data_IF_526528943870
#
_entry.id   IF_526528943870
#
_cell.length_a   1.000
_cell.length_b   1.000
_cell.length_c   1.000
_cell.angle_alpha   90.00
_cell.angle_beta   90.00
_cell.angle_gamma   90.00
#
_symmetry.space_group_name_H-M   'P 1'
#
loop_
_entity.id
_entity.type
_entity.pdbx_description
1 polymer ?
#
# COMPACT_ATOMS: atom_id res chain seq x y z
N UNK A 1 16.59 7.40 14.64
CA UNK A 1 14.84 7.65 14.49
C UNK A 1 14.58 8.75 14.47
N UNK A 2 14.52 9.41 15.54
CA UNK A 2 14.00 10.96 15.65
C UNK A 2 14.54 11.74 14.62
N UNK A 3 15.68 12.19 13.89
CA UNK A 3 15.93 12.88 13.28
C UNK A 3 15.46 12.42 12.17
N UNK A 4 15.57 11.71 11.22
CA UNK A 4 14.80 10.83 10.56
C UNK A 4 13.47 11.27 10.10
N UNK A 5 12.16 10.99 11.12
CA UNK A 5 10.97 11.55 11.16
C UNK A 5 10.81 13.01 11.49
N UNK A 6 11.66 14.04 11.61
CA UNK A 6 11.69 15.36 11.88
C UNK A 6 12.09 15.63 10.33
N UNK A 7 13.13 15.06 9.69
CA UNK A 7 13.62 15.44 8.41
C UNK A 7 12.36 15.40 7.35
N UNK A 8 11.56 14.22 7.38
CA UNK A 8 10.58 13.57 6.65
C UNK A 8 9.39 14.52 6.97
N UNK A 9 9.29 14.83 7.73
CA UNK A 9 7.77 15.79 8.45
C UNK A 9 8.36 17.16 7.71
N UNK A 10 9.93 18.18 7.97
CA UNK A 10 9.98 19.38 7.71
C UNK A 10 10.20 19.14 6.28
N UNK A 11 10.36 18.82 5.57
CA UNK A 11 11.64 18.58 3.95
C UNK A 11 11.02 17.40 3.66
N UNK A 12 9.89 17.38 2.99
CA UNK A 12 9.23 15.84 2.83
C UNK A 12 9.53 15.92 1.10
N UNK A 13 10.56 14.56 1.13
CA UNK A 13 11.16 14.39 -0.35
C UNK A 13 11.06 12.44 -0.20
N UNK A 14 11.42 12.11 -1.13
CA UNK A 14 10.94 10.66 -1.60
C UNK A 14 12.40 10.09 -0.46
N UNK A 15 13.68 10.82 -0.89
CA UNK A 15 15.08 10.22 -0.44
C UNK A 15 14.98 10.55 1.57
N UNK A 16 14.18 11.38 1.91
CA UNK A 16 14.34 11.25 3.02
C UNK A 16 13.56 10.40 3.83
N UNK A 17 12.03 9.93 3.62
CA UNK A 17 11.38 9.18 3.30
C UNK A 17 11.76 7.42 3.27
N UNK A 18 12.86 7.25 2.06
CA UNK A 18 13.64 6.10 1.64
C UNK A 18 14.22 5.85 3.00
N UNK A 19 15.04 6.80 3.65
CA UNK A 19 15.94 6.93 4.79
C UNK A 19 15.32 6.46 5.92
N UNK A 20 14.02 7.01 6.65
CA UNK A 20 13.31 7.16 7.48
C UNK A 20 12.94 5.20 7.55
N UNK A 21 12.05 4.93 6.34
CA UNK A 21 11.91 3.58 6.17
C UNK A 21 13.09 2.03 6.25
N UNK A 22 13.66 2.79 5.87
CA UNK A 22 15.41 1.84 6.05
C UNK A 22 15.64 1.69 7.39
N UNK A 23 15.92 3.17 7.88
CA UNK A 23 16.23 2.70 9.37
C UNK A 23 14.79 2.18 10.63
N UNK A 24 13.97 2.30 10.01
CA UNK A 24 12.46 2.12 11.16
C UNK A 24 12.30 0.47 10.79
N UNK A 25 12.18 0.13 9.58
CA UNK A 25 12.21 -1.27 9.20
C UNK A 25 13.29 -2.19 10.04
N UNK A 26 14.82 -1.75 10.10
CA UNK A 26 15.44 -2.62 10.99
C UNK A 26 15.11 -3.12 12.21
N UNK A 27 14.40 -2.32 13.19
CA UNK A 27 13.69 -2.43 14.30
C UNK A 27 12.18 -3.70 14.12
N UNK A 28 12.03 -4.02 13.13
CA UNK A 28 10.69 -5.28 12.91
C UNK A 28 10.80 -6.53 13.26
N UNK A 29 10.71 -6.88 14.17
CA UNK A 29 10.68 -8.46 14.58
C UNK A 29 9.85 -9.03 14.06
N UNK A 30 8.68 -8.96 13.31
CA UNK A 30 7.97 -9.47 12.64
C UNK A 30 7.84 -9.47 10.97
N UNK A 31 7.74 -10.63 10.54
CA UNK A 31 7.94 -10.77 8.99
C UNK A 31 6.42 -10.40 8.47
N UNK A 32 5.44 -9.06 8.37
CA UNK A 32 4.44 -9.42 7.63
C UNK A 32 2.99 -9.81 8.29
N UNK A 33 2.28 -9.65 7.96
CA UNK A 33 0.94 -10.94 7.38
C UNK A 33 0.61 -11.49 6.54
N UNK A 34 2.03 -12.76 7.10
CA UNK A 34 2.43 -13.86 5.60
C UNK A 34 0.95 -14.49 5.45
N UNK A 35 -0.11 -14.76 6.60
CA UNK A 35 -1.59 -15.54 6.23
C UNK A 35 -2.43 -14.42 5.46
N UNK A 36 -2.34 -13.25 5.75
CA UNK A 36 -3.21 -12.42 4.84
C UNK A 36 -2.84 -12.35 3.64
N UNK A 37 -1.75 -12.14 3.30
CA UNK A 37 -0.88 -11.59 2.11
C UNK A 37 -0.40 -12.79 1.13
N UNK A 38 -0.46 -13.72 2.03
CA UNK A 38 0.76 -14.76 1.10
C UNK A 38 2.31 -14.77 1.75
N UNK A 39 3.02 -16.17 1.33
CA UNK A 39 4.11 -15.87 1.81
C UNK A 39 5.37 -15.81 0.72
N UNK A 40 6.18 -15.33 0.71
CA UNK A 40 7.14 -14.72 -0.17
C UNK A 40 6.66 -13.42 -1.03
N UNK A 41 5.53 -12.95 -0.11
CA UNK A 41 5.01 -11.30 -1.44
C UNK A 41 5.49 -9.94 -0.82
N UNK A 42 6.35 -9.80 -0.12
CA UNK A 42 7.78 -9.21 0.41
C UNK A 42 8.52 -9.46 1.39
N UNK A 43 9.64 -8.57 1.23
CA UNK A 43 10.39 -8.88 2.34
C UNK A 43 10.21 -8.11 3.51
N UNK A 44 10.11 -7.56 3.29
CA UNK A 44 9.47 -6.34 4.98
C UNK A 44 8.12 -5.99 4.49
N UNK A 45 7.13 -5.72 5.82
CA UNK A 45 5.99 -5.22 5.76
C UNK A 45 5.38 -4.95 7.13
N UNK A 46 4.90 -3.52 7.49
CA UNK A 46 4.15 -3.06 8.43
C UNK A 46 2.76 -2.71 7.91
N UNK A 47 1.65 -2.15 8.76
CA UNK A 47 0.25 -1.66 8.90
C UNK A 47 0.61 -0.44 9.89
N UNK A 48 -0.06 0.97 9.31
CA UNK A 48 -0.31 1.99 10.44
C UNK A 48 -1.74 2.58 9.96
N UNK A 49 -2.23 2.85 11.26
CA UNK A 49 -4.06 3.27 11.37
C UNK A 49 -4.20 1.36 11.48
N UNK A 50 -6.19 1.64 10.89
CA UNK A 50 -6.65 0.71 10.93
C UNK A 50 -6.39 -0.35 10.46
N UNK A 51 -7.08 -1.82 11.10
CA UNK A 51 -6.94 -2.78 10.44
C UNK A 51 -8.23 -3.78 10.60
N UNK A 52 -8.53 -4.58 9.98
CA UNK A 52 -9.55 -5.06 10.43
C UNK A 52 -9.55 -6.83 9.49
N UNK A 53 -9.61 -8.05 10.28
CA UNK A 53 -9.45 -9.10 9.47
C UNK A 53 -10.32 -10.05 10.57
N UNK A 54 -11.09 -11.05 10.03
CA UNK A 54 -12.10 -12.17 10.90
C UNK A 54 -12.73 -11.74 11.98
N UNK A 55 -13.30 -10.67 11.74
CA UNK A 55 -14.60 -9.96 12.06
C UNK A 55 -13.70 -8.99 13.12
N UNK A 56 -12.51 -8.80 13.31
CA UNK A 56 -11.78 -8.22 14.62
C UNK A 56 -11.57 -6.26 13.72
N UNK A 57 -11.79 -5.57 14.40
CA UNK A 57 -10.99 -4.41 13.83
C UNK A 57 -10.19 -3.41 15.17
N UNK A 58 -9.26 -3.49 14.61
CA UNK A 58 -8.48 -2.28 15.66
C UNK A 58 -7.29 -1.62 15.05
N UNK A 59 -6.57 -0.92 15.87
CA UNK A 59 -5.38 0.18 15.44
C UNK A 59 -4.00 -0.88 15.11
N UNK A 60 -3.17 -0.64 14.49
CA UNK A 60 -1.71 -1.28 14.59
C UNK A 60 -1.41 -1.34 15.51
N UNK A 61 -0.08 -2.42 16.12
CA UNK A 61 0.89 -1.89 17.16
C UNK A 61 2.20 -0.74 16.41
N UNK A 62 2.13 -0.88 15.01
CA UNK A 62 3.25 -0.24 14.33
C UNK A 62 2.56 1.20 14.18
N UNK A 63 1.49 1.55 14.71
CA UNK A 63 0.93 2.87 14.74
C UNK A 63 1.55 3.74 15.85
N UNK A 64 1.62 2.52 17.09
CA UNK A 64 2.14 3.38 18.24
C UNK A 64 3.57 3.89 18.53
N UNK A 65 4.13 3.77 17.18
CA UNK A 65 5.28 4.46 17.06
C UNK A 65 4.76 6.11 16.39
N UNK A 66 4.03 6.95 17.48
CA UNK A 66 3.55 7.66 16.76
C UNK A 66 4.48 8.74 15.62
N UNK A 67 5.48 8.83 16.41
CA UNK A 67 6.45 9.80 15.44
C UNK A 67 7.24 9.47 13.94
N UNK A 68 7.33 7.75 13.69
CA UNK A 68 6.97 7.69 12.36
C UNK A 68 5.88 7.56 11.46
N UNK A 69 4.80 7.21 12.57
CA UNK A 69 3.56 6.92 11.95
C UNK A 69 3.03 8.83 11.23
N UNK A 70 3.25 9.42 11.73
CA UNK A 70 2.95 10.44 11.74
C UNK A 70 4.02 11.26 10.33
N UNK A 71 4.93 11.20 10.42
CA UNK A 71 5.99 11.62 9.30
C UNK A 71 5.58 10.54 7.88
N UNK A 72 5.32 9.17 8.24
CA UNK A 72 4.96 8.36 6.84
C UNK A 72 3.35 9.06 6.21
N UNK A 73 2.53 9.80 7.13
CA UNK A 73 1.17 10.08 6.95
C UNK A 73 1.25 11.34 6.55
N UNK A 74 2.21 12.27 7.07
CA UNK A 74 2.62 14.12 6.41
C UNK A 74 3.21 13.71 5.19
N UNK A 75 4.01 13.11 4.45
CA UNK A 75 4.70 12.79 3.38
C UNK A 75 3.96 12.44 2.36
N UNK A 76 2.61 11.38 2.57
CA UNK A 76 1.47 10.75 1.99
C UNK A 76 0.31 12.38 1.94
N UNK A 77 0.49 12.75 2.77
CA UNK A 77 -0.47 13.84 2.70
C UNK A 77 -0.29 15.52 1.75
N UNK A 78 1.26 15.15 1.78
CA UNK A 78 1.89 16.44 0.77
C UNK A 78 1.79 15.82 -0.94
N UNK A 79 1.90 14.52 -1.21
CA UNK A 79 1.73 14.18 -2.63
C UNK A 79 0.15 13.55 -2.59
N UNK A 80 -0.68 13.57 -1.72
CA UNK A 80 -1.76 13.63 -2.22
C UNK A 80 -3.10 14.28 -0.89
N UNK A 81 -3.42 15.62 -1.20
CA UNK A 81 -3.84 16.94 -0.62
C UNK A 81 -5.12 16.36 -0.61
N UNK A 82 -6.06 15.98 -1.17
CA UNK A 82 -7.31 15.73 -1.17
C UNK A 82 -7.50 14.10 -0.57
N UNK A 83 -6.43 13.14 -0.70
CA UNK A 83 -6.52 11.79 -0.33
C UNK A 83 -6.65 11.70 1.35
N UNK A 84 -7.77 10.50 1.15
CA UNK A 84 -8.14 10.44 2.67
C UNK A 84 -8.06 8.66 2.77
N UNK A 85 -7.68 8.00 3.94
CA UNK A 85 -7.22 6.86 4.06
C UNK A 85 -7.75 6.72 5.58
N UNK A 86 -7.67 5.42 6.11
CA UNK A 86 -8.12 5.13 7.30
C UNK A 86 -6.25 3.83 7.56
N UNK A 87 -5.87 3.54 6.92
CA UNK A 87 -5.00 2.44 6.60
C UNK A 87 -3.40 2.94 5.68
N UNK A 88 -2.36 2.31 6.11
CA UNK A 88 -1.34 2.63 4.83
C UNK A 88 -0.59 1.12 5.10
N UNK A 89 -0.55 0.27 4.27
CA UNK A 89 0.50 -0.74 4.26
C UNK A 89 1.60 0.12 3.64
N UNK A 90 3.33 -0.54 4.11
CA UNK A 90 4.04 0.00 3.58
C UNK A 90 5.06 -1.71 3.61
N UNK A 91 5.56 -1.82 2.28
CA UNK A 91 6.02 -2.73 2.07
C UNK A 91 7.39 -2.73 1.50
N UNK A 92 8.39 -3.38 1.51
CA UNK A 92 9.71 -4.02 0.77
C UNK A 92 9.88 -4.65 0.36
N UNK A 93 10.10 -4.62 -1.01
CA UNK A 93 9.80 -5.62 -2.28
C UNK A 93 9.10 -6.22 -2.69
N UNK A 94 7.32 -5.65 -2.89
CA UNK A 94 6.60 -6.34 -2.72
C UNK A 94 6.53 -7.22 -4.01
N UNK A 95 6.03 -8.33 -4.10
CA UNK A 95 5.77 -9.52 -5.35
C UNK A 95 4.00 -9.67 -5.23
N UNK A 96 3.30 -8.48 -5.13
CA UNK A 96 1.95 -9.10 -5.13
C UNK A 96 1.38 -9.38 -6.47
N UNK A 97 1.23 -10.76 -6.34
CA UNK A 97 0.12 -10.94 -7.66
C UNK A 97 -1.61 -10.47 -8.44
N UNK A 98 -1.92 -10.83 -8.93
CA UNK A 98 -3.33 -10.23 -9.11
C UNK A 98 -4.51 -10.65 -7.90
N UNK A 99 -4.71 -9.44 -7.03
CA UNK A 99 -5.65 -9.65 -6.66
C UNK A 99 -6.93 -8.61 -6.25
N UNK A 100 -7.91 -7.92 -5.44
CA UNK A 100 -8.57 -6.72 -4.88
C UNK A 100 -8.91 -6.84 -3.61
N UNK A 101 -9.15 -5.89 -3.52
CA UNK A 101 -9.00 -5.27 -1.99
C UNK A 101 -10.59 -5.00 -1.64
N UNK A 102 -11.16 -6.09 -1.70
CA UNK A 102 -12.72 -5.96 -1.74
C UNK A 102 -13.25 -5.53 -0.90
N UNK A 103 -12.53 -5.28 0.78
CA UNK A 103 -12.93 -4.80 1.69
C UNK A 103 -12.94 -3.02 2.00
N UNK A 104 -12.15 -2.36 0.95
CA UNK A 104 -11.63 -1.10 1.64
C UNK A 104 -13.39 -0.27 0.68
N UNK A 105 -13.29 0.48 1.00
CA UNK A 105 -14.86 1.69 0.86
C UNK A 105 -14.98 1.60 -0.63
N UNK A 106 -16.46 1.04 -0.99
CA UNK A 106 -16.68 1.40 -2.66
C UNK A 106 -16.88 3.06 -2.47
N UNK A 107 -16.49 3.17 -4.41
CA UNK A 107 -15.86 4.18 -4.61
C UNK A 107 -15.04 5.23 -4.18
N UNK A 108 -14.28 4.46 -3.26
CA UNK A 108 -13.02 5.28 -2.80
C UNK A 108 -11.74 4.58 -3.28
N UNK A 109 -10.54 5.19 -3.83
CA UNK A 109 -9.65 5.16 -4.28
C UNK A 109 -8.49 4.52 -3.23
N UNK A 110 -7.65 3.50 -3.77
CA UNK A 110 -6.06 3.31 -2.91
C UNK A 110 -5.44 4.52 -3.74
N UNK A 111 -4.49 5.01 -2.92
CA UNK A 111 -3.54 6.00 -3.06
C UNK A 111 -2.01 5.53 -2.78
N UNK A 112 -1.11 5.25 -3.65
CA UNK A 112 0.48 4.56 -3.67
C UNK A 112 1.24 5.46 -4.59
N UNK A 113 2.43 4.80 -3.99
CA UNK A 113 3.59 5.30 -4.55
C UNK A 113 4.38 4.41 -3.69
N UNK A 114 6.09 4.27 -5.42
CA UNK A 114 6.88 3.61 -4.59
C UNK A 114 8.25 4.42 -4.50
N UNK A 115 8.82 4.25 -4.40
CA UNK A 115 10.01 5.00 -3.68
C UNK A 115 11.59 3.95 -3.41
N UNK A 116 12.74 4.82 -4.10
CA UNK A 116 13.84 3.86 -3.66
C UNK A 116 14.67 3.74 -4.96
N UNK A 117 15.93 3.06 -5.11
CA UNK A 117 16.21 2.57 -6.13
C UNK A 117 16.06 1.10 -7.14
N UNK A 118 14.70 1.07 -7.85
CA UNK A 118 14.64 -0.26 -8.42
C UNK A 118 14.26 0.11 -10.00
N UNK A 119 13.97 -0.98 -10.74
CA UNK A 119 13.47 -1.16 -11.79
C UNK A 119 12.45 -2.09 -12.01
N UNK A 120 11.26 -2.04 -13.30
CA UNK A 120 10.00 -2.38 -13.23
C UNK A 120 9.32 -1.69 -11.95
N UNK A 121 8.34 -2.88 -11.14
CA UNK A 121 7.47 -2.31 -10.16
C UNK A 121 6.39 -1.10 -10.37
N UNK A 122 5.92 -1.18 -11.96
CA UNK A 122 4.86 -0.33 -11.84
C UNK A 122 3.53 -1.00 -11.43
N UNK A 123 2.27 -0.50 -11.19
CA UNK A 123 1.30 -1.22 -10.69
C UNK A 123 0.36 -1.24 -11.97
N UNK A 124 -0.12 -2.96 -12.34
CA UNK A 124 -0.97 -2.87 -13.52
C UNK A 124 -2.24 -2.73 -12.60
N UNK A 125 -3.67 -2.81 -13.18
CA UNK A 125 -4.82 -2.13 -12.92
C UNK A 125 -5.73 -2.50 -13.92
N UNK A 126 -6.93 -3.22 -13.42
CA UNK A 126 -8.48 -3.59 -14.48
C UNK A 126 -9.26 -2.34 -14.90
N UNK A 127 -9.13 -2.21 -15.86
CA UNK A 127 -9.42 -0.98 -16.73
C UNK A 127 -9.86 -1.50 -18.23
N UNK A 128 -11.23 -1.20 -18.52
CA UNK A 128 -12.18 -1.89 -19.54
C UNK A 128 -11.19 -1.45 -21.07
N UNK A 129 -11.17 0.27 -21.05
CA UNK A 129 -10.40 0.59 -22.02
C UNK A 129 -8.70 0.64 -22.21
N UNK A 130 -8.23 0.00 -21.11
CA UNK A 130 -6.87 -0.43 -20.97
C UNK A 130 -6.35 -1.51 -22.25
N UNK A 131 -5.14 -0.99 -22.66
CA UNK A 131 -4.24 -2.03 -23.76
C UNK A 131 -3.46 -3.16 -23.47
N UNK A 132 -3.24 -3.39 -21.92
CA UNK A 132 -2.48 -4.37 -21.53
C UNK A 132 -3.61 -5.01 -20.87
N UNK A 133 -3.21 -6.49 -20.89
CA UNK A 133 -4.03 -8.08 -20.34
C UNK A 133 -3.29 -8.44 -18.86
N UNK A 134 -3.92 -9.08 -18.33
CA UNK A 134 -3.53 -10.28 -17.31
C UNK A 134 -4.19 -11.36 -16.86
N UNK A 135 -3.85 -12.38 -17.47
CA UNK A 135 -4.20 -13.46 -17.19
C UNK A 135 -4.84 -14.02 -15.24
N UNK A 136 -6.41 -13.86 -15.33
CA UNK A 136 -6.47 -14.72 -13.84
C UNK A 136 -6.96 -15.99 -13.71
N UNK A 137 -5.93 -16.78 -13.09
CA UNK A 137 -6.39 -18.11 -12.57
C UNK A 137 -7.80 -18.76 -11.66
N UNK A 138 -8.92 -18.77 -12.44
CA UNK A 138 -10.30 -19.69 -11.99
C UNK A 138 -9.95 -20.61 -11.72
N UNK A 139 -11.31 -21.32 -11.41
CA UNK A 139 -11.55 -22.81 -10.69
C UNK A 139 -11.68 -23.59 -12.77
N UNK A 140 -12.29 -22.29 -13.61
CA UNK A 140 -12.78 -22.95 -14.79
C UNK A 140 -11.83 -22.91 -15.70
N UNK A 141 -9.93 -22.47 -15.82
CA UNK A 141 -9.15 -22.33 -16.31
C UNK A 141 -8.77 -21.03 -16.75
N UNK A 142 -9.49 -19.93 -16.44
CA UNK A 142 -8.98 -18.82 -15.87
C UNK A 142 -9.48 -17.62 -17.19
N UNK A 143 -9.25 -16.50 -16.97
CA UNK A 143 -9.88 -15.59 -18.15
C UNK A 143 -8.93 -14.23 -17.67
N UNK A 144 -8.56 -13.91 -19.27
CA UNK A 144 -7.96 -12.54 -19.58
C UNK A 144 -8.64 -11.43 -19.17
N UNK A 145 -7.87 -10.74 -18.59
CA UNK A 145 -8.57 -9.34 -17.83
C UNK A 145 -7.86 -7.74 -18.64
N UNK A 146 -8.63 -7.10 -18.92
CA UNK A 146 -7.98 -5.67 -19.89
C UNK A 146 -7.61 -4.75 -18.74
N UNK A 147 -6.34 -3.68 -18.83
CA UNK A 147 -5.77 -3.06 -18.15
C UNK A 147 -4.67 -1.82 -18.50
N UNK A 148 -4.25 -1.37 -17.33
CA UNK A 148 -3.08 -0.70 -17.86
C UNK A 148 -2.02 -0.44 -16.84
N UNK A 149 -0.66 -0.21 -17.17
CA UNK A 149 -0.04 -0.08 -16.44
C UNK A 149 0.41 1.56 -15.70
N UNK A 150 0.25 1.37 -14.48
CA UNK A 150 0.81 2.81 -14.24
C UNK A 150 1.94 3.18 -13.68
N UNK A 151 2.41 3.40 -14.13
CA UNK A 151 4.40 4.39 -13.50
C UNK A 151 3.92 5.42 -11.95
N UNK A 152 4.35 4.09 -10.56
CA UNK A 152 4.39 4.84 -9.10
C UNK A 152 5.48 5.12 -9.26
N UNK A 153 6.66 5.26 -9.67
CA UNK A 153 8.11 5.37 -9.10
C UNK A 153 8.07 6.93 -8.69
N UNK A 154 8.37 7.50 -7.66
CA UNK A 154 8.44 8.64 -7.12
C UNK A 154 7.19 9.42 -7.74
N UNK A 155 6.30 8.89 -8.41
CA UNK A 155 5.37 9.35 -8.90
C UNK A 155 3.47 8.86 -8.00
N UNK A 156 2.89 9.79 -7.63
CA UNK A 156 1.51 9.30 -6.72
C UNK A 156 0.48 9.51 -7.49
N UNK A 157 0.06 7.66 -7.85
CA UNK A 157 -0.41 7.35 -8.14
C UNK A 157 -2.36 6.73 -7.65
N UNK A 158 -3.30 6.96 -8.24
CA UNK A 158 -4.64 6.60 -7.17
C UNK A 158 -5.61 5.77 -8.32
N UNK A 159 -6.02 4.60 -7.61
CA UNK A 159 -6.94 3.16 -8.45
C UNK A 159 -7.74 2.57 -7.85
N UNK A 160 -8.99 2.32 -8.27
CA UNK A 160 -9.88 1.60 -7.60
C UNK A 160 -9.49 0.28 -7.31
N UNK A 161 -8.83 -0.29 -6.18
CA UNK A 161 -8.20 -1.30 -5.96
C UNK A 161 -9.20 -2.40 -5.48
N UNK A 162 -10.55 -2.17 -5.51
CA UNK A 162 -11.17 -3.00 -5.65
C UNK A 162 -11.97 -3.73 -6.70
N UNK A 163 -11.16 -3.05 -8.28
CA UNK A 163 -11.15 -3.95 -8.89
C UNK A 163 -9.37 -4.59 -9.06
N UNK A 164 -9.10 -5.65 -10.21
CA UNK A 164 -8.26 -6.66 -9.90
C UNK A 164 -6.90 -5.69 -10.39
N UNK A 165 -5.62 -5.76 -9.67
CA UNK A 165 -4.55 -5.04 -9.58
C UNK A 165 -3.06 -6.16 -8.99
N UNK A 166 -1.98 -5.79 -9.75
CA UNK A 166 -0.72 -6.63 -9.09
C UNK A 166 0.52 -5.38 -9.38
N UNK A 167 1.53 -5.54 -8.84
CA UNK A 167 2.77 -4.80 -9.15
C UNK A 167 3.59 -5.43 -10.02
N UNK A 168 4.17 -5.19 -11.12
CA UNK A 168 5.26 -5.61 -11.75
C UNK A 168 6.60 -6.37 -11.16
N UNK A 169 7.06 -7.35 -11.61
CA UNK A 169 8.43 -7.44 -10.82
C UNK A 169 8.77 -6.66 -11.40
N UNK A 170 10.30 -6.74 -10.35
CA UNK A 170 11.17 -5.20 -10.19
C UNK A 170 12.65 -5.80 -9.40
N UNK A 171 13.38 -5.05 -10.08
CA UNK A 171 14.77 -5.45 -9.17
C UNK A 171 15.33 -4.21 -8.06
N UNK A 172 16.31 -4.38 -7.39
CA UNK A 172 16.71 -3.29 -6.39
C UNK A 172 15.70 -3.59 -5.32
N UNK A 173 15.70 -2.04 -4.57
CA UNK A 173 15.42 -1.96 -3.11
C UNK A 173 14.21 -0.76 -3.39
N UNK A 174 12.85 -1.75 -3.29
CA UNK A 174 11.57 -0.75 -3.52
C UNK A 174 10.88 -0.73 -2.14
N UNK A 175 10.63 0.17 -1.50
CA UNK A 175 9.55 0.79 -0.70
C UNK A 175 8.64 0.95 -1.65
N UNK A 176 7.47 0.68 -1.07
CA UNK A 176 6.07 0.64 -1.85
C UNK A 176 4.93 1.13 -0.48
N UNK A 177 4.04 1.92 -0.98
CA UNK A 177 3.26 2.37 0.09
C UNK A 177 1.77 2.41 -0.02
N UNK A 178 1.09 1.86 -0.08
CA UNK A 178 -0.40 2.05 -0.36
C UNK A 178 -1.64 2.37 0.51
N UNK A 179 -2.08 3.68 0.59
CA UNK A 179 -2.95 4.21 1.65
C UNK A 179 -3.92 3.75 0.98
N UNK A 180 -5.02 3.61 2.29
CA UNK A 180 -6.13 3.00 2.02
C UNK A 180 -7.09 3.31 2.68
N UNK A 181 -9.00 3.20 2.16
CA UNK A 181 -9.85 3.86 2.76
C UNK A 181 -10.47 3.05 3.95
N UNK A 182 -11.07 3.17 4.86
CA UNK A 182 -11.29 2.58 5.78
C UNK A 182 -12.31 1.12 5.19
N UNK A 183 -12.52 -0.19 6.05
CA UNK A 183 -12.88 -1.34 5.18
C UNK A 183 -14.71 -0.67 5.17
N UNK A 184 -15.37 -1.87 4.36
CA UNK A 184 -16.85 -1.59 4.59
C UNK A 184 -17.33 -1.95 6.10
N UNK A 185 -16.93 -3.03 6.68
CA UNK A 185 -16.90 -3.29 7.97
C UNK A 185 -16.95 -2.31 8.96
N UNK A 186 -15.87 -1.93 8.94
CA UNK A 186 -15.96 -0.32 9.99
C UNK A 186 -16.84 -0.01 9.97
N UNK A 187 -17.47 0.80 8.57
CA UNK A 187 -18.39 2.20 8.48
C UNK A 187 -19.59 1.43 8.90
N UNK A 188 -19.87 0.25 8.74
CA UNK A 188 -21.05 -0.34 9.36
C UNK A 188 -21.53 -0.37 11.14
N UNK A 189 -20.02 -0.46 11.61
CA UNK A 189 -20.04 -0.42 13.50
C UNK A 189 -19.63 1.00 13.53
N UNK A 190 -19.79 2.01 12.87
CA UNK A 190 -19.73 3.37 13.23
C UNK A 190 -20.78 4.44 12.77
N UNK A 191 -21.36 3.45 11.42
CA UNK A 191 -22.97 4.37 10.85
C UNK A 191 -23.99 3.96 11.53
N UNK A 192 -23.86 3.61 12.98
CA UNK A 192 -25.08 3.39 14.08
C UNK A 192 -24.93 4.87 15.39
N UNK A 193 -24.82 5.92 14.75
CA UNK A 193 -25.27 7.32 16.09
C UNK A 193 -26.39 8.37 15.07
#
# INVERSE_FOLDING_TARGET
MELACRNVTEEPSEANLVKLLDLWSAEWKHQGRTRAVGPGAFDKYCTLGLFGHGGVCGVSNATARQAACAAVNRFLKSRFPQGSWASIAVLFNPRMGLHRDIQNMIGQPNHAIALGEFSGGRVWIEDDEGESTAWLEDKKGGRELRGRWLNMHDKPVSFDARRYHKVEPHEGSMWALAAAPAGVVFNRLYSVQ
#
